data_IF_029746915676
#
_entry.id   IF_029746915676
#
_cell.length_a   1.000
_cell.length_b   1.000
_cell.length_c   1.000
_cell.angle_alpha   90.00
_cell.angle_beta   90.00
_cell.angle_gamma   90.00
#
_symmetry.space_group_name_H-M   'P 1'
#
loop_
_entity.id
_entity.type
_entity.pdbx_description
1 polymer ?
#
# COMPACT_ATOMS: atom_id res chain seq x y z
N UNK A 1 -2.52 -39.87 60.07
CA UNK A 1 -3.38 -39.88 58.76
C UNK A 1 -3.27 -38.38 58.35
N UNK A 2 -2.48 -37.85 57.68
CA UNK A 2 -2.65 -36.36 57.47
C UNK A 2 -2.70 -36.75 55.94
N UNK A 3 -4.18 -35.95 55.59
CA UNK A 3 -4.12 -36.04 53.88
C UNK A 3 -4.16 -34.77 53.70
N UNK A 4 -2.99 -34.10 52.34
CA UNK A 4 -2.61 -32.88 52.12
C UNK A 4 -3.74 -32.93 50.78
N UNK A 5 -4.25 -32.00 50.47
CA UNK A 5 -5.30 -31.14 49.68
C UNK A 5 -4.24 -30.50 48.76
N UNK A 6 -3.98 -31.54 47.71
CA UNK A 6 -3.44 -30.74 46.98
C UNK A 6 -4.93 -29.48 46.20
N UNK A 7 -4.78 -28.31 45.87
CA UNK A 7 -5.43 -27.21 45.58
C UNK A 7 -4.58 -26.64 44.36
N UNK A 8 -4.94 -27.53 43.10
CA UNK A 8 -4.70 -27.00 41.50
C UNK A 8 -5.41 -25.76 41.19
N UNK A 9 -4.76 -24.18 41.52
CA UNK A 9 -5.28 -23.44 40.73
C UNK A 9 -5.15 -23.34 39.13
N UNK A 10 -6.10 -23.76 38.75
CA UNK A 10 -6.01 -23.61 37.34
C UNK A 10 -6.22 -21.99 36.42
N UNK A 11 -5.23 -21.14 36.71
CA UNK A 11 -4.94 -20.04 35.92
C UNK A 11 -5.68 -20.02 34.13
N UNK A 12 -6.35 -19.75 34.20
CA UNK A 12 -7.14 -19.53 33.33
C UNK A 12 -6.52 -18.00 32.63
N UNK A 13 -5.73 -18.33 31.67
CA UNK A 13 -5.00 -17.09 30.64
C UNK A 13 -5.77 -16.63 30.08
N UNK A 14 -7.08 -15.94 30.04
CA UNK A 14 -7.55 -15.11 28.83
C UNK A 14 -6.80 -14.34 28.04
N UNK A 15 -6.67 -14.84 27.00
CA UNK A 15 -5.83 -14.53 25.74
C UNK A 15 -7.05 -13.23 25.23
N UNK A 16 -6.99 -11.96 25.30
CA UNK A 16 -7.85 -11.46 24.74
C UNK A 16 -7.09 -11.30 23.20
N UNK A 17 -7.74 -11.75 22.26
CA UNK A 17 -7.24 -11.77 21.07
C UNK A 17 -8.40 -10.14 20.45
N UNK A 18 -6.94 -9.26 20.51
CA UNK A 18 -6.86 -7.77 19.74
C UNK A 18 -7.40 -8.29 18.27
N UNK A 19 -8.79 -8.02 18.04
CA UNK A 19 -8.68 -8.33 16.31
C UNK A 19 -8.68 -6.31 16.22
N UNK A 20 -7.67 -6.70 15.44
CA UNK A 20 -7.36 -5.20 14.67
C UNK A 20 -9.17 -5.24 14.01
N UNK A 21 -9.47 -3.96 14.07
CA UNK A 21 -10.75 -3.74 13.36
C UNK A 21 -10.93 -3.67 11.23
N UNK A 22 -11.03 -4.33 10.84
CA UNK A 22 -11.06 -3.91 9.19
C UNK A 22 -11.49 -2.67 9.16
N UNK A 23 -10.71 -2.23 7.99
CA UNK A 23 -11.54 -0.38 8.14
C UNK A 23 -11.90 -0.75 5.89
N UNK A 24 -12.92 0.55 5.67
CA UNK A 24 -13.36 -0.03 4.08
C UNK A 24 -13.63 1.72 3.99
N UNK A 25 -13.17 1.91 2.85
CA UNK A 25 -13.20 3.64 2.37
C UNK A 25 -14.03 3.64 1.15
N UNK A 26 -14.99 4.37 0.63
CA UNK A 26 -15.25 4.10 -0.40
C UNK A 26 -16.65 3.16 -0.98
N UNK A 27 -16.20 2.54 -2.07
CA UNK A 27 -16.72 1.53 -2.47
C UNK A 27 -16.62 0.13 -2.41
N UNK A 28 -17.54 -1.18 -2.57
CA UNK A 28 -17.05 -2.23 -2.16
C UNK A 28 -16.15 -2.78 -3.05
N UNK A 29 -15.00 -3.28 -2.54
CA UNK A 29 -14.34 -4.34 -3.19
C UNK A 29 -14.17 -5.29 -3.52
N UNK A 30 -14.17 -5.51 -5.12
CA UNK A 30 -14.15 -6.97 -5.47
C UNK A 30 -13.09 -7.97 -5.04
N UNK A 31 -12.70 -8.38 -4.06
CA UNK A 31 -11.68 -9.40 -4.00
C UNK A 31 -11.52 -10.75 -5.03
N UNK A 32 -12.56 -10.62 -5.49
CA UNK A 32 -12.49 -12.39 -6.67
C UNK A 32 -11.58 -11.38 -8.06
N UNK A 33 -11.51 -10.66 -8.14
CA UNK A 33 -10.25 -10.25 -9.19
C UNK A 33 -9.52 -9.30 -9.10
N UNK A 34 -8.81 -10.02 -8.11
CA UNK A 34 -7.84 -9.05 -7.35
C UNK A 34 -6.26 -10.00 -8.33
N UNK A 35 -5.96 -9.24 -8.76
CA UNK A 35 -4.35 -9.14 -9.48
C UNK A 35 -3.06 -8.70 -9.02
N UNK A 36 -2.12 -9.89 -9.15
CA UNK A 36 -0.61 -9.03 -8.24
C UNK A 36 -0.17 -8.17 -9.02
N UNK A 37 0.34 -7.29 -8.03
CA UNK A 37 1.11 -5.89 -8.54
C UNK A 37 2.10 -6.13 -9.52
N UNK A 38 2.88 -7.17 -9.69
CA UNK A 38 3.92 -7.67 -10.48
C UNK A 38 3.49 -7.59 -11.67
N UNK A 39 2.24 -8.23 -12.14
CA UNK A 39 1.78 -8.37 -13.64
C UNK A 39 1.50 -7.18 -13.98
N UNK A 40 0.62 -6.48 -13.28
CA UNK A 40 -0.04 -5.01 -13.66
C UNK A 40 1.28 -4.36 -14.03
N UNK A 41 2.65 -3.98 -13.59
CA UNK A 41 4.14 -3.02 -13.73
C UNK A 41 4.38 -3.79 -14.58
N UNK A 42 4.61 -5.18 -15.41
CA UNK A 42 5.10 -5.37 -15.94
C UNK A 42 5.08 -4.82 -17.43
N UNK A 43 3.10 -4.68 -17.58
CA UNK A 43 2.32 -4.07 -18.74
C UNK A 43 1.92 -3.08 -18.48
N UNK A 44 1.86 -1.88 -17.81
CA UNK A 44 0.92 -1.11 -17.12
C UNK A 44 0.68 -0.10 -18.39
N UNK A 45 0.47 -0.02 -19.49
CA UNK A 45 0.14 0.40 -20.28
C UNK A 45 -1.56 -0.36 -20.72
N UNK A 46 -1.36 -1.20 -20.76
CA UNK A 46 -2.57 -2.68 -20.79
C UNK A 46 -3.75 -2.30 -20.28
N UNK A 47 -3.57 -1.70 -19.09
CA UNK A 47 -4.37 -1.22 -17.75
C UNK A 47 -4.99 -0.13 -17.67
N UNK A 48 -4.19 1.19 -18.11
CA UNK A 48 -4.28 2.76 -18.16
C UNK A 48 -5.75 2.74 -18.49
N UNK A 49 -6.36 3.58 -17.41
CA UNK A 49 -7.73 3.97 -17.49
C UNK A 49 -8.64 2.98 -17.62
N UNK A 50 -8.00 1.40 -17.13
CA UNK A 50 -9.00 0.57 -16.85
C UNK A 50 -9.18 0.29 -15.26
N UNK A 51 -10.63 -0.34 -14.84
CA UNK A 51 -10.87 -0.89 -13.64
C UNK A 51 -9.78 -2.12 -13.24
N UNK A 52 -9.39 -2.04 -11.83
CA UNK A 52 -8.01 -2.71 -11.85
C UNK A 52 -8.50 -2.94 -9.91
N UNK A 53 -8.42 -4.02 -9.47
CA UNK A 53 -8.24 -4.24 -8.33
C UNK A 53 -6.98 -5.40 -7.35
N UNK A 54 -6.15 -4.37 -6.69
CA UNK A 54 -5.21 -5.07 -6.08
C UNK A 54 -5.07 -5.63 -4.70
N UNK A 55 -3.67 -6.00 -4.34
CA UNK A 55 -3.56 -6.45 -2.53
C UNK A 55 -2.23 -6.38 -2.51
N UNK A 56 -2.01 -5.95 -1.43
CA UNK A 56 -0.36 -5.90 -0.80
C UNK A 56 -0.42 -5.09 0.18
N UNK A 57 0.99 -5.23 0.96
CA UNK A 57 1.07 -4.70 2.63
C UNK A 57 1.35 -3.07 2.04
N UNK A 58 0.97 -2.53 3.00
CA UNK A 58 0.68 -1.05 3.03
C UNK A 58 2.07 -0.74 3.60
N UNK A 59 3.30 -0.41 3.00
CA UNK A 59 4.69 -0.10 2.93
C UNK A 59 4.61 1.22 3.52
N UNK A 60 3.85 2.16 2.91
CA UNK A 60 3.78 3.99 3.21
C UNK A 60 2.48 4.13 3.13
N UNK A 61 2.48 5.21 3.64
CA UNK A 61 1.26 6.44 4.27
C UNK A 61 1.76 7.56 3.99
N UNK A 62 0.22 8.21 3.28
CA UNK A 62 0.75 10.08 3.47
C UNK A 62 0.76 10.55 5.18
N UNK A 63 1.77 11.01 5.97
CA UNK A 63 2.00 11.53 6.89
C UNK A 63 0.92 13.05 7.25
N UNK A 64 0.92 13.69 6.26
CA UNK A 64 0.16 14.88 6.47
C UNK A 64 -1.02 15.07 5.97
N UNK A 65 -1.51 14.05 5.10
CA UNK A 65 -3.01 14.03 5.01
C UNK A 65 -3.58 12.76 4.75
N UNK A 66 -2.91 11.21 4.94
CA UNK A 66 -3.27 10.31 4.43
C UNK A 66 -4.12 10.04 3.09
N UNK A 67 -3.75 10.93 2.11
CA UNK A 67 -4.68 11.19 0.61
C UNK A 67 -3.33 9.80 -0.26
N UNK A 68 -2.73 9.06 0.05
CA UNK A 68 -1.72 8.05 -0.06
C UNK A 68 -1.73 7.12 0.58
N UNK A 69 -1.38 5.82 -0.10
CA UNK A 69 -0.85 4.27 0.44
C UNK A 69 0.27 4.24 -0.81
N UNK A 70 1.51 3.35 -0.46
CA UNK A 70 1.86 2.29 -1.17
C UNK A 70 2.03 0.95 -0.90
N UNK A 71 1.62 0.23 -1.55
CA UNK A 71 1.34 -1.21 -1.58
C UNK A 71 2.25 -1.94 -1.92
N UNK A 72 3.38 -2.86 -1.19
CA UNK A 72 4.17 -3.42 -1.40
C UNK A 72 3.94 -4.26 -2.56
N UNK A 73 4.59 -4.54 -3.64
CA UNK A 73 4.35 -5.99 -4.87
C UNK A 73 4.58 -7.05 -4.21
N UNK A 74 4.22 -8.13 -4.82
CA UNK A 74 4.27 -9.91 -5.01
C UNK A 74 5.69 -9.68 -5.28
N UNK A 75 6.42 -8.77 -6.41
CA UNK A 75 7.68 -8.82 -6.74
C UNK A 75 8.88 -7.90 -6.10
N UNK A 76 9.99 -8.36 -5.62
CA UNK A 76 10.86 -7.65 -4.89
C UNK A 76 11.20 -6.36 -5.00
N UNK A 77 11.11 -5.50 -4.28
CA UNK A 77 11.65 -3.92 -4.46
C UNK A 77 10.28 -3.00 -5.43
N UNK A 78 9.52 -3.46 -6.13
CA UNK A 78 7.96 -2.78 -6.35
C UNK A 78 7.39 -2.19 -4.92
N UNK A 79 6.79 -1.14 -5.59
CA UNK A 79 5.28 -0.90 -4.97
C UNK A 79 4.42 -0.18 -5.78
N UNK A 80 3.19 -0.05 -5.74
CA UNK A 80 2.40 0.79 -6.58
C UNK A 80 1.85 1.62 -5.69
N UNK A 81 1.61 2.71 -5.84
CA UNK A 81 1.03 4.26 -4.91
C UNK A 81 -0.69 3.70 -5.50
N UNK A 82 -1.26 3.52 -4.24
CA UNK A 82 -2.66 4.30 -4.21
C UNK A 82 -2.78 5.65 -3.87
N UNK A 83 -3.50 6.31 -4.93
CA UNK A 83 -3.93 7.62 -4.32
C UNK A 83 -5.46 8.22 -4.46
N UNK A 84 -5.72 8.94 -3.88
CA UNK A 84 -6.82 9.75 -3.80
C UNK A 84 -7.01 11.41 -3.94
N UNK A 85 -7.83 11.93 -4.13
CA UNK A 85 -8.19 13.51 -4.16
C UNK A 85 -7.97 13.55 -2.65
N UNK A 86 -7.49 14.75 -2.38
CA UNK A 86 -7.42 15.11 -0.91
C UNK A 86 -8.66 15.53 -0.61
N UNK A 87 -9.12 14.69 0.74
CA UNK A 87 -10.67 14.84 1.56
C UNK A 87 -11.54 13.49 0.86
N UNK A 88 -11.32 12.64 -0.34
CA UNK A 88 -12.18 11.37 -0.41
C UNK A 88 -11.73 10.69 0.54
N UNK A 89 -10.83 10.37 0.77
CA UNK A 89 -10.73 9.03 1.59
C UNK A 89 -9.01 9.71 2.76
N UNK A 90 -9.19 9.07 3.88
CA UNK A 90 -7.96 9.15 4.67
C UNK A 90 -7.61 7.99 5.39
N UNK A 91 -6.12 7.77 4.66
CA UNK A 91 -5.55 6.49 5.23
C UNK A 91 -4.82 6.79 6.58
N UNK A 92 -5.06 5.83 7.39
CA UNK A 92 -4.73 6.03 8.96
C UNK A 92 -3.00 5.80 9.20
N UNK A 93 -2.42 6.51 9.41
CA UNK A 93 -1.04 6.08 10.03
C UNK A 93 -0.64 4.42 10.48
N UNK A 94 -1.65 3.85 11.32
CA UNK A 94 -1.66 2.56 11.69
C UNK A 94 -1.77 1.68 10.88
N UNK A 95 -2.36 1.91 9.48
CA UNK A 95 -2.57 0.57 9.10
C UNK A 95 -1.19 0.53 8.04
N UNK A 96 -0.35 1.08 7.87
CA UNK A 96 1.73 0.54 7.75
C UNK A 96 1.77 -0.79 8.51
N UNK A 97 2.06 -2.15 7.53
CA UNK A 97 2.15 -3.16 7.78
C UNK A 97 0.73 -4.42 7.28
N UNK A 98 -0.05 -3.46 7.70
CA UNK A 98 -1.30 -4.09 7.71
C UNK A 98 -1.18 -4.84 6.04
N UNK A 99 -2.63 -5.86 5.45
CA UNK A 99 -2.68 -5.83 3.83
C UNK A 99 -4.03 -5.20 3.92
N UNK A 100 -3.63 -4.26 2.30
CA UNK A 100 -4.68 -3.73 1.84
C UNK A 100 -4.87 -4.59 0.26
N UNK A 101 -6.52 -4.03 0.20
CA UNK A 101 -6.94 -4.36 -1.54
C UNK A 101 -7.35 -2.85 -1.94
N UNK A 102 -7.52 -2.02 -2.87
CA UNK A 102 -7.91 -1.60 -3.55
C UNK A 102 -8.17 -1.58 -4.91
N UNK A 103 -9.53 -1.50 -4.96
CA UNK A 103 -10.31 -1.36 -6.27
C UNK A 103 -10.23 0.39 -7.19
N UNK A 104 -9.77 0.36 -8.50
CA UNK A 104 -9.68 1.51 -8.88
C UNK A 104 -9.11 1.54 -10.51
N UNK A 105 -9.39 2.97 -10.70
CA UNK A 105 -8.60 2.43 -12.09
C UNK A 105 -7.00 3.05 -12.04
N UNK A 106 -6.20 2.52 -13.09
CA UNK A 106 -4.69 2.78 -13.49
C UNK A 106 -4.56 4.02 -13.94
N UNK A 107 -3.93 4.99 -13.39
CA UNK A 107 -3.54 6.28 -14.05
C UNK A 107 -1.73 6.32 -14.62
N UNK A 108 -1.67 6.43 -15.60
CA UNK A 108 -0.74 6.74 -15.79
C UNK A 108 -0.16 8.68 -15.68
N UNK A 109 0.75 8.92 -15.06
CA UNK A 109 1.63 10.35 -15.24
C UNK A 109 2.45 10.63 -15.43
N UNK A 110 3.03 11.17 -16.63
CA UNK A 110 3.90 11.01 -17.92
C UNK A 110 4.83 12.71 -17.26
N UNK A 111 6.23 12.32 -16.78
CA UNK A 111 7.49 13.36 -16.74
C UNK A 111 8.13 13.22 -17.87
N UNK A 112 8.03 14.73 -17.91
CA UNK A 112 9.16 14.94 -18.82
C UNK A 112 10.23 15.42 -18.28
N UNK A 113 11.52 15.31 -18.84
CA UNK A 113 12.85 15.35 -18.66
C UNK A 113 13.29 15.58 -17.44
N UNK A 114 12.69 17.22 -17.06
CA UNK A 114 13.36 17.87 -15.87
C UNK A 114 12.47 17.26 -14.39
N UNK A 115 11.10 16.89 -14.86
CA UNK A 115 10.48 16.38 -14.06
C UNK A 115 11.14 15.02 -13.01
N UNK A 116 11.30 14.24 -14.43
CA UNK A 116 12.13 13.07 -14.06
C UNK A 116 13.27 12.78 -13.03
N UNK A 117 14.19 13.86 -13.89
CA UNK A 117 15.38 14.40 -13.03
C UNK A 117 15.14 14.13 -11.77
N UNK A 118 14.51 15.83 -11.55
CA UNK A 118 13.95 16.05 -9.75
C UNK A 118 12.87 15.04 -9.16
N UNK A 119 12.44 14.03 -9.81
CA UNK A 119 11.58 12.85 -8.92
C UNK A 119 13.09 11.57 -9.07
N UNK A 120 14.02 11.58 -9.76
CA UNK A 120 14.95 10.46 -9.37
C UNK A 120 16.26 11.06 -8.54
N UNK A 121 15.92 12.27 -8.68
CA UNK A 121 17.32 12.74 -7.49
C UNK A 121 16.70 12.88 -6.12
N UNK A 122 15.12 13.26 -6.15
CA UNK A 122 14.67 12.87 -4.62
C UNK A 122 14.46 11.85 -4.07
N UNK A 123 14.53 10.46 -4.77
CA UNK A 123 15.10 9.43 -4.53
C UNK A 123 15.79 9.11 -4.22
N UNK A 124 17.23 9.41 -4.83
CA UNK A 124 18.14 9.17 -4.19
C UNK A 124 18.75 9.96 -3.05
N UNK A 125 18.46 10.87 -2.81
CA UNK A 125 18.65 11.76 -1.60
C UNK A 125 17.82 11.13 -0.28
N UNK A 126 16.30 10.27 -0.46
CA UNK A 126 15.93 9.63 0.64
C UNK A 126 16.56 8.25 0.87
N UNK A 127 17.29 7.67 -0.02
CA UNK A 127 17.92 6.76 0.02
C UNK A 127 19.46 7.18 0.27
N UNK A 128 19.95 8.12 1.07
CA UNK A 128 20.85 8.55 1.36
C UNK A 128 22.29 8.93 0.09
N UNK A 129 21.87 8.39 -1.22
CA UNK A 129 22.71 8.41 -2.29
C UNK A 129 23.20 9.57 -3.21
N UNK A 130 24.29 9.78 -3.51
CA UNK A 130 24.78 10.96 -4.66
C UNK A 130 23.79 10.19 -5.79
N UNK A 131 23.22 11.57 -6.76
CA UNK A 131 22.61 11.23 -8.06
C UNK A 131 22.98 12.72 -8.95
N UNK A 132 23.39 11.85 -10.15
CA UNK A 132 23.76 12.62 -11.55
C UNK A 132 22.93 12.64 -12.57
N UNK A 133 22.27 14.06 -12.13
CA UNK A 133 21.28 14.60 -13.24
C UNK A 133 21.36 14.49 -14.74
N UNK A 134 22.70 14.51 -15.16
CA UNK A 134 23.28 14.21 -16.37
C UNK A 134 22.78 12.28 -16.94
N UNK A 135 22.91 11.55 -15.68
CA UNK A 135 22.24 10.30 -16.37
C UNK A 135 21.18 9.87 -16.69
N UNK A 136 20.22 10.69 -16.69
CA UNK A 136 19.10 11.21 -17.35
C UNK A 136 18.69 11.81 -18.44
N UNK A 137 18.35 11.23 -19.21
CA UNK A 137 18.38 11.63 -20.99
C UNK A 137 16.83 11.88 -21.58
N UNK A 138 15.61 10.81 -20.81
CA UNK A 138 14.49 10.99 -21.41
C UNK A 138 13.57 11.43 -20.24
N UNK A 139 11.97 11.40 -20.59
CA UNK A 139 10.98 11.58 -19.47
C UNK A 139 10.81 9.86 -19.26
N UNK A 140 10.11 9.86 -18.05
CA UNK A 140 9.38 8.62 -17.62
C UNK A 140 7.74 8.62 -17.22
N UNK A 141 7.30 7.02 -17.20
CA UNK A 141 5.99 7.18 -16.81
C UNK A 141 5.71 6.81 -15.76
N UNK A 142 5.16 7.91 -14.83
CA UNK A 142 4.94 6.76 -13.49
C UNK A 142 3.39 6.26 -13.44
N UNK A 143 2.88 5.15 -12.83
CA UNK A 143 1.68 4.62 -12.23
C UNK A 143 1.53 4.27 -10.77
N UNK A 144 0.06 4.66 -10.89
CA UNK A 144 -0.44 5.04 -9.80
C UNK A 144 -2.14 4.57 -10.22
N UNK A 145 -2.90 3.86 -8.81
CA UNK A 145 -3.97 3.79 -8.52
C UNK A 145 -5.52 4.69 -8.04
N UNK A 146 -5.99 5.15 -8.78
CA UNK A 146 -6.89 6.17 -8.60
C UNK A 146 -8.44 5.30 -8.12
N UNK A 147 -8.13 5.02 -6.34
CA UNK A 147 -8.98 3.67 -5.96
C UNK A 147 -10.74 4.29 -6.02
N UNK A 148 -11.72 3.96 -6.11
CA UNK A 148 -12.72 4.08 -5.96
C UNK A 148 -13.61 3.33 -4.72
N UNK A 149 -13.09 2.21 -4.07
CA UNK A 149 -12.87 1.67 -2.95
C UNK A 149 -11.66 1.30 -2.45
N UNK A 150 -11.10 0.66 -1.08
CA UNK A 150 -10.42 0.34 -0.40
C UNK A 150 -11.09 -0.40 0.60
N UNK A 151 -9.97 -2.05 1.13
CA UNK A 151 -10.08 -2.65 2.39
C UNK A 151 -9.16 -2.75 3.06
N UNK A 152 -8.75 -2.19 3.81
CA UNK A 152 -7.56 -2.37 4.75
C UNK A 152 -7.85 -3.57 6.03
N UNK A 153 -7.18 -4.91 5.91
CA UNK A 153 -7.50 -6.23 6.57
C UNK A 153 -6.25 -6.15 8.35
N UNK A 154 -6.92 -6.81 8.70
CA UNK A 154 -5.96 -6.85 10.10
C UNK A 154 -4.57 -7.80 9.93
#
# INVERSE_FOLDING_TARGET
MRTLLATILLALVFVSTVNAKELTFGEAVNEKDTMKISTLLASPQNYVDTKVTVAGTIVGVCQKRGCWMNLASDARFEKLRIKVRDGDMVFPMSAKGRQALATGYLKEIKLNLEQTQRYKASLAKRAGQTFDLASVTSGMSLYQVSPIGVKILD
#
